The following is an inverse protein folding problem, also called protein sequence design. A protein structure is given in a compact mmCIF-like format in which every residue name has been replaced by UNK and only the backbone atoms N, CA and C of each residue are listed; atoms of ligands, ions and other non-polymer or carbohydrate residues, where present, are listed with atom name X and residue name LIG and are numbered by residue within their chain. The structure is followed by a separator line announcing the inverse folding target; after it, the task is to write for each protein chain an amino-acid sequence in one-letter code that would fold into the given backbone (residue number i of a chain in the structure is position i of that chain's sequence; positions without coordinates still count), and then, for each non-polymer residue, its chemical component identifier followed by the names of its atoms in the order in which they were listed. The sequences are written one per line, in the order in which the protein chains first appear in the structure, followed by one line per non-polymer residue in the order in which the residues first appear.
data_IF_669955215697
#
_entry.id   IF_669955215697
#
_cell.length_a   1.000
_cell.length_b   1.000
_cell.length_c   1.000
_cell.angle_alpha   90.00
_cell.angle_beta   90.00
_cell.angle_gamma   90.00
#
_symmetry.space_group_name_H-M   'P 1'
#
loop_
_entity.id
_entity.type
_entity.pdbx_description
1 polymer ?
#
# COMPACT_ATOMS: atom_id res chain seq x y z
N UNK A 1 18.09 -3.18 10.49
CA UNK A 1 18.37 -2.79 11.77
C UNK A 1 17.72 -3.56 12.82
N UNK A 2 17.89 -4.76 12.39
CA UNK A 2 18.05 -5.92 13.86
C UNK A 2 17.66 -5.48 15.63
N UNK A 3 16.82 -5.23 15.89
CA UNK A 3 17.28 -4.56 17.40
C UNK A 3 17.63 -5.46 18.45
N UNK A 4 18.45 -5.94 18.22
CA UNK A 4 18.93 -7.24 19.53
C UNK A 4 18.84 -6.43 20.98
N UNK A 5 17.80 -6.87 21.17
CA UNK A 5 17.09 -6.52 22.79
C UNK A 5 17.80 -7.67 23.33
N UNK A 6 18.72 -7.10 24.17
CA UNK A 6 19.23 -7.39 25.63
C UNK A 6 18.72 -7.72 26.56
N UNK A 7 17.88 -8.71 26.75
CA UNK A 7 16.59 -9.04 27.77
C UNK A 7 17.72 -10.26 28.77
N UNK A 8 17.42 -9.80 29.95
CA UNK A 8 17.80 -10.17 30.88
C UNK A 8 17.30 -11.97 31.42
N UNK A 9 16.44 -12.03 30.83
CA UNK A 9 15.45 -13.17 30.92
C UNK A 9 15.24 -13.31 29.52
N UNK A 10 16.05 -14.93 28.98
CA UNK A 10 15.55 -15.10 28.09
C UNK A 10 13.77 -16.02 27.65
N UNK A 11 13.65 -15.28 26.84
CA UNK A 11 12.10 -15.80 26.51
C UNK A 11 11.90 -16.99 26.11
N UNK A 12 12.53 -17.18 25.39
CA UNK A 12 11.93 -18.76 24.55
C UNK A 12 13.13 -20.19 25.03
N UNK A 13 13.40 -19.97 26.62
CA UNK A 13 14.09 -20.83 27.31
C UNK A 13 13.41 -21.83 28.02
N UNK A 14 12.48 -21.47 27.74
CA UNK A 14 11.02 -22.65 28.40
C UNK A 14 10.74 -23.80 27.56
N UNK A 15 11.36 -23.42 26.00
CA UNK A 15 10.78 -24.55 24.74
C UNK A 15 12.53 -24.99 24.59
N UNK A 16 11.24 -26.31 24.11
CA UNK A 16 11.83 -27.67 23.99
C UNK A 16 12.10 -27.37 22.43
N UNK A 17 13.03 -28.26 21.86
CA UNK A 17 13.52 -28.11 20.35
C UNK A 17 12.20 -28.76 19.46
N UNK A 18 11.60 -29.80 19.86
CA UNK A 18 10.11 -29.86 19.51
C UNK A 18 9.49 -28.68 19.47
N UNK A 19 9.00 -27.89 20.50
CA UNK A 19 8.35 -26.78 20.24
C UNK A 19 8.71 -25.69 19.49
N UNK A 20 10.00 -25.39 19.40
CA UNK A 20 10.84 -24.49 18.22
C UNK A 20 10.53 -24.90 16.78
N UNK A 21 10.46 -26.06 16.60
CA UNK A 21 10.30 -27.00 15.48
C UNK A 21 8.70 -26.66 14.79
N UNK A 22 7.83 -27.24 16.11
CA UNK A 22 6.33 -27.03 15.81
C UNK A 22 5.80 -25.45 15.63
N UNK A 23 6.49 -24.61 16.57
CA UNK A 23 6.36 -23.13 16.53
C UNK A 23 7.08 -22.64 15.06
N UNK A 24 7.87 -22.85 14.77
CA UNK A 24 8.44 -22.81 13.32
C UNK A 24 7.47 -23.36 12.15
N UNK A 25 7.10 -24.22 12.02
CA UNK A 25 5.78 -24.87 11.34
C UNK A 25 4.61 -23.98 11.45
N UNK A 26 4.31 -23.36 12.24
CA UNK A 26 2.89 -22.56 12.53
C UNK A 26 3.44 -21.08 11.83
N UNK A 27 4.15 -21.01 12.23
CA UNK A 27 4.81 -19.20 11.32
C UNK A 27 5.11 -19.12 10.15
N UNK A 28 5.25 -20.15 9.81
CA UNK A 28 5.55 -20.95 8.22
C UNK A 28 4.28 -21.08 7.27
N UNK A 29 3.53 -21.86 8.00
CA UNK A 29 1.81 -21.83 7.59
C UNK A 29 1.11 -20.50 7.84
N UNK A 30 1.29 -19.34 8.86
CA UNK A 30 0.67 -18.13 8.70
C UNK A 30 1.58 -17.54 7.65
N UNK A 31 2.77 -17.65 7.37
CA UNK A 31 3.60 -16.76 6.70
C UNK A 31 3.23 -17.15 4.80
N UNK A 32 3.24 -18.71 4.79
CA UNK A 32 2.26 -18.82 3.48
C UNK A 32 0.51 -18.02 3.01
N UNK A 33 0.30 -18.44 3.89
CA UNK A 33 -0.86 -17.77 4.36
C UNK A 33 -1.20 -16.37 3.77
N UNK A 34 -0.69 -15.76 4.69
CA UNK A 34 -0.33 -14.48 4.53
C UNK A 34 0.36 -13.76 2.86
N UNK A 35 1.03 -14.73 2.04
CA UNK A 35 1.68 -14.64 1.27
C UNK A 35 0.84 -15.03 0.24
N UNK A 36 0.18 -15.54 0.12
CA UNK A 36 -0.95 -16.59 -0.29
C UNK A 36 -2.01 -15.36 -0.76
N UNK A 37 -2.39 -14.95 0.33
CA UNK A 37 -3.63 -13.68 0.61
C UNK A 37 -3.16 -12.04 0.02
N UNK A 38 -1.92 -12.29 -0.33
CA UNK A 38 -1.06 -10.60 -0.77
C UNK A 38 -0.61 -11.05 -2.11
N UNK A 39 -1.40 -10.52 -3.17
CA UNK A 39 -1.27 -11.03 -4.63
C UNK A 39 -1.97 -10.22 -5.40
N UNK A 40 -2.91 -10.82 -6.29
CA UNK A 40 -3.18 -10.90 -7.96
C UNK A 40 -4.07 -9.47 -7.34
N UNK A 41 -4.77 -9.37 -6.30
CA UNK A 41 -6.08 -8.54 -6.03
C UNK A 41 -5.43 -6.98 -5.35
N UNK A 42 -4.23 -7.50 -4.64
CA UNK A 42 -3.55 -6.00 -4.37
C UNK A 42 -2.84 -5.23 -5.42
N UNK A 43 -1.81 -6.10 -6.41
CA UNK A 43 -1.22 -5.66 -7.78
C UNK A 43 -2.66 -4.77 -8.50
N UNK A 44 -3.47 -5.75 -8.62
CA UNK A 44 -5.02 -5.42 -9.52
C UNK A 44 -4.92 -3.93 -8.92
N UNK A 45 -5.91 -3.85 -7.37
CA UNK A 45 -5.88 -2.53 -6.77
C UNK A 45 -5.43 -1.64 -7.11
N UNK A 46 -3.63 -1.85 -7.37
CA UNK A 46 -2.65 -0.76 -7.38
C UNK A 46 -2.56 -0.52 -8.81
N UNK A 47 -3.11 -1.24 -9.57
CA UNK A 47 -2.82 -0.69 -11.30
C UNK A 47 -3.84 -0.29 -11.36
N UNK A 48 -5.10 -0.41 -11.05
CA UNK A 48 -6.82 0.22 -11.19
C UNK A 48 -6.69 2.03 -10.97
N UNK A 49 -5.99 1.69 -9.40
CA UNK A 49 -5.86 3.21 -8.49
C UNK A 49 -4.51 4.29 -9.55
N UNK A 50 -3.64 3.68 -10.31
CA UNK A 50 -2.75 4.13 -11.24
C UNK A 50 -3.55 4.44 -12.42
N UNK A 51 -4.15 3.95 -12.57
CA UNK A 51 -4.69 3.95 -14.18
C UNK A 51 -5.91 5.45 -13.74
N UNK A 52 -6.59 5.22 -12.61
CA UNK A 52 -7.92 6.15 -12.43
C UNK A 52 -6.65 7.40 -11.95
N UNK A 53 -6.05 7.22 -11.51
CA UNK A 53 -5.28 8.47 -11.15
C UNK A 53 -4.76 9.53 -12.22
N UNK A 54 -3.93 8.47 -13.07
CA UNK A 54 -3.13 9.03 -14.64
C UNK A 54 -4.46 9.85 -15.23
N UNK A 55 -5.50 9.08 -15.58
CA UNK A 55 -6.90 9.66 -16.24
C UNK A 55 -7.30 10.96 -15.48
N UNK A 56 -7.48 10.70 -14.31
CA UNK A 56 -8.09 12.02 -13.86
C UNK A 56 -6.65 13.01 -13.84
N UNK A 57 -5.56 13.28 -13.77
CA UNK A 57 -4.22 13.96 -13.75
C UNK A 57 -4.87 14.65 -15.13
N UNK A 58 -5.00 13.48 -16.07
CA UNK A 58 -4.80 14.12 -17.87
C UNK A 58 -6.32 14.86 -17.78
N UNK A 59 -7.24 14.13 -17.19
CA UNK A 59 -8.91 14.93 -17.98
C UNK A 59 -8.73 16.22 -17.36
N UNK A 60 -8.35 16.57 -16.19
CA UNK A 60 -8.58 17.24 -15.23
C UNK A 60 -7.21 18.60 -15.68
N UNK A 61 -6.23 18.47 -16.80
CA UNK A 61 -5.07 19.61 -17.24
C UNK A 61 -6.04 19.72 -18.13
N UNK A 62 -6.75 18.68 -19.34
CA UNK A 62 -7.46 18.99 -20.36
C UNK A 62 -8.71 20.27 -20.24
N UNK A 63 -9.23 19.60 -18.79
CA UNK A 63 -10.47 20.28 -18.77
C UNK A 63 -10.02 22.21 -18.02
N UNK A 64 -8.66 22.27 -17.64
CA UNK A 64 -7.89 23.36 -17.34
C UNK A 64 -7.62 24.16 -18.55
N UNK A 65 -7.31 23.40 -20.25
CA UNK A 65 -7.07 24.44 -21.38
C UNK A 65 -8.57 25.48 -21.49
N UNK A 66 -9.64 24.89 -20.88
CA UNK A 66 -10.89 25.68 -21.13
C UNK A 66 -10.90 26.72 -19.44
N UNK A 67 -10.12 26.63 -18.66
CA UNK A 67 -10.50 27.65 -17.88
C UNK A 67 -10.20 29.56 -17.94
N UNK A 68 -10.79 29.79 -18.82
CA UNK A 68 -11.20 31.05 -19.03
C UNK A 68 -13.02 30.89 -18.76
N UNK A 69 -13.85 29.51 -18.67
CA UNK A 69 -14.79 29.33 -18.51
C UNK A 69 -14.67 29.12 -17.05
N UNK A 70 -15.22 29.79 -15.40
CA UNK A 70 -14.90 29.67 -14.04
C UNK A 70 -15.37 28.35 -13.85
N UNK A 71 -16.07 27.73 -13.96
CA UNK A 71 -16.89 26.55 -13.78
C UNK A 71 -15.30 25.30 -14.18
N UNK A 72 -14.71 25.40 -15.32
CA UNK A 72 -13.72 24.42 -16.14
C UNK A 72 -12.46 24.73 -15.04
N UNK A 73 -12.36 25.99 -14.68
CA UNK A 73 -11.20 26.44 -13.62
C UNK A 73 -11.21 25.34 -12.09
N UNK A 74 -12.40 25.81 -11.82
CA UNK A 74 -12.92 25.62 -10.47
C UNK A 74 -12.37 23.65 -10.70
N UNK A 75 -13.32 23.17 -11.97
CA UNK A 75 -13.09 21.54 -11.84
C UNK A 75 -11.93 21.03 -12.23
N UNK A 76 -11.43 21.33 -12.52
CA UNK A 76 -10.14 21.17 -13.36
C UNK A 76 -9.19 21.41 -12.59
N UNK A 77 -8.94 22.41 -11.51
CA UNK A 77 -7.94 22.52 -10.58
C UNK A 77 -8.57 21.54 -9.31
N UNK A 78 -9.48 21.37 -9.00
CA UNK A 78 -9.91 20.37 -7.76
C UNK A 78 -9.65 19.08 -8.09
N UNK A 79 -10.18 18.78 -9.73
CA UNK A 79 -9.71 17.47 -9.96
C UNK A 79 -7.97 16.77 -9.95
N UNK A 80 -7.69 18.06 -10.39
CA UNK A 80 -5.68 18.08 -10.47
C UNK A 80 -5.67 17.72 -8.90
N UNK A 81 -5.83 18.43 -7.84
CA UNK A 81 -5.66 18.36 -6.18
C UNK A 81 -5.84 17.05 -6.04
N UNK A 82 -7.18 16.62 -5.92
CA UNK A 82 -7.56 15.27 -5.96
C UNK A 82 -6.73 14.00 -6.83
N UNK A 83 -6.03 14.48 -7.79
CA UNK A 83 -5.56 13.48 -8.51
C UNK A 83 -3.77 13.56 -7.92
N UNK A 84 -3.28 14.21 -6.94
CA UNK A 84 -2.00 14.66 -6.59
C UNK A 84 -2.12 13.74 -4.72
N UNK A 85 -3.44 14.15 -4.39
CA UNK A 85 -3.23 13.61 -3.00
C UNK A 85 -3.56 12.07 -3.46
N UNK A 86 -4.24 11.31 -4.37
CA UNK A 86 -4.20 9.96 -4.88
C UNK A 86 -2.40 9.26 -4.91
N UNK A 87 -1.97 10.48 -5.70
CA UNK A 87 -0.10 9.73 -5.92
C UNK A 87 0.25 9.65 -4.96
N UNK A 88 0.52 10.71 -4.08
CA UNK A 88 0.86 11.13 -2.92
C UNK A 88 0.86 9.66 -1.91
N UNK A 89 -0.21 9.37 -1.92
CA UNK A 89 -0.93 8.38 -1.15
C UNK A 89 -0.61 7.03 -1.31
N UNK A 90 -0.91 6.34 -2.26
CA UNK A 90 -1.59 5.30 -2.74
C UNK A 90 -0.28 4.66 -4.07
N UNK A 91 0.53 5.72 -4.65
CA UNK A 91 1.35 5.49 -5.50
C UNK A 91 2.86 5.50 -4.82
N UNK A 92 3.39 6.87 -4.44
CA UNK A 92 4.38 7.39 -3.95
C UNK A 92 5.31 7.59 -4.96
#
# INVERSE_FOLDING_TARGET
MTTIQHLTTNPIAHLTEADIENLGAELDAIREQVLTSRGQRDADYIRTVITAQRRLELGSRAVLLFSLFPPAWLIGTLGLSISKIIENMEIG
#
